data_IF_996401419765
#
_entry.id   IF_996401419765
#
_cell.length_a   1.000
_cell.length_b   1.000
_cell.length_c   1.000
_cell.angle_alpha   90.00
_cell.angle_beta   90.00
_cell.angle_gamma   90.00
#
_symmetry.space_group_name_H-M   'P 1'
#
loop_
_entity.id
_entity.type
_entity.pdbx_description
1 polymer ?
#
# COMPACT_ATOMS: atom_id res chain seq x y z
N UNK A 1 -37.59 -32.38 12.28
CA UNK A 1 -36.92 -31.34 11.13
C UNK A 1 -36.38 -30.30 11.92
N UNK A 2 -34.40 -30.97 11.64
CA UNK A 2 -33.47 -30.44 11.72
C UNK A 2 -32.89 -29.80 10.54
N UNK A 3 -31.94 -28.57 10.76
CA UNK A 3 -31.06 -28.07 9.79
C UNK A 3 -31.89 -26.67 9.36
N UNK A 4 -31.03 -25.44 9.78
CA UNK A 4 -29.41 -25.50 10.55
C UNK A 4 -29.37 -24.15 11.02
N UNK A 5 -28.65 -24.38 11.88
CA UNK A 5 -28.49 -22.66 12.68
C UNK A 5 -27.50 -21.89 11.04
N UNK A 6 -28.28 -20.53 10.73
CA UNK A 6 -27.93 -19.45 10.46
C UNK A 6 -26.57 -19.32 10.46
N UNK A 7 -25.58 -19.69 9.21
CA UNK A 7 -24.27 -19.35 9.64
C UNK A 7 -24.15 -17.55 9.61
N UNK A 8 -23.71 -17.53 10.79
CA UNK A 8 -23.17 -16.13 11.16
C UNK A 8 -21.78 -16.06 10.49
N UNK A 9 -21.70 -15.71 9.10
CA UNK A 9 -20.44 -15.25 8.50
C UNK A 9 -19.84 -14.01 9.69
N UNK A 10 -18.60 -14.73 9.98
CA UNK A 10 -18.10 -13.31 10.86
C UNK A 10 -17.86 -12.22 9.82
N UNK A 11 -18.22 -10.97 9.43
CA UNK A 11 -18.09 -9.64 9.10
C UNK A 11 -16.04 -9.68 9.36
N UNK A 12 -15.40 -10.91 9.20
CA UNK A 12 -14.37 -10.36 8.76
C UNK A 12 -13.81 -10.35 7.64
N UNK A 13 -14.95 -9.06 7.14
CA UNK A 13 -14.17 -7.64 6.16
C UNK A 13 -12.71 -7.53 6.73
N UNK A 14 -12.04 -8.06 5.86
CA UNK A 14 -10.49 -7.65 5.92
C UNK A 14 -10.10 -6.38 6.43
N UNK A 15 -9.77 -6.37 7.63
CA UNK A 15 -9.05 -4.77 7.95
C UNK A 15 -7.27 -4.82 7.75
N UNK A 16 -7.46 -5.48 6.64
CA UNK A 16 -6.23 -5.40 5.78
C UNK A 16 -5.40 -4.09 6.32
N UNK A 17 -4.45 -4.44 7.03
CA UNK A 17 -3.11 -3.83 7.68
C UNK A 17 -3.54 -2.33 8.55
N UNK A 18 -4.30 -2.35 9.31
CA UNK A 18 -3.90 -0.77 10.10
C UNK A 18 -2.70 -0.77 10.39
N UNK A 19 -1.49 -1.49 9.96
CA UNK A 19 -0.29 -0.86 10.89
C UNK A 19 0.67 -1.62 9.42
N UNK A 20 2.47 -0.39 9.50
CA UNK A 20 3.28 -0.60 8.38
C UNK A 20 3.74 -2.30 8.69
N UNK A 21 4.21 -2.89 7.68
CA UNK A 21 5.17 -4.30 7.48
C UNK A 21 6.63 -3.69 7.95
N UNK A 22 6.95 -4.96 9.18
CA UNK A 22 8.08 -4.80 9.43
C UNK A 22 9.27 -4.74 8.73
N UNK A 23 8.80 -5.73 7.78
CA UNK A 23 10.16 -6.48 6.80
C UNK A 23 10.26 -5.33 5.78
N UNK A 24 9.20 -4.03 5.63
CA UNK A 24 9.62 -3.30 4.89
C UNK A 24 10.18 -1.70 5.61
N UNK A 25 10.42 -1.73 6.42
CA UNK A 25 11.11 -0.98 7.57
C UNK A 25 12.55 -0.12 6.48
N UNK A 26 13.46 -1.34 6.49
CA UNK A 26 14.47 -0.78 6.10
C UNK A 26 14.23 -0.24 4.42
N UNK A 27 13.28 -0.32 4.05
CA UNK A 27 13.19 -0.25 2.40
C UNK A 27 12.90 1.47 2.56
N UNK A 28 11.69 1.51 3.61
CA UNK A 28 11.27 2.89 3.86
C UNK A 28 12.01 4.09 4.31
N UNK A 29 13.14 3.37 5.07
CA UNK A 29 13.83 4.24 5.87
C UNK A 29 15.01 4.71 4.75
N UNK A 30 15.46 3.90 3.87
CA UNK A 30 15.92 4.28 2.20
C UNK A 30 15.13 5.01 1.52
N UNK A 31 14.16 4.52 1.20
CA UNK A 31 13.31 5.20 0.46
C UNK A 31 12.97 6.86 0.62
N UNK A 32 12.82 7.26 2.05
CA UNK A 32 12.43 8.18 2.74
C UNK A 32 13.55 9.29 2.88
N UNK A 33 14.66 8.42 2.86
CA UNK A 33 16.73 9.10 3.03
C UNK A 33 16.64 10.00 1.54
N UNK A 34 16.26 8.72 0.35
CA UNK A 34 16.43 9.08 -0.99
C UNK A 34 16.08 10.10 -1.27
N UNK A 35 14.57 10.26 -0.68
CA UNK A 35 13.36 11.54 -1.18
C UNK A 35 13.57 12.55 -0.39
N UNK A 36 14.45 12.90 1.08
CA UNK A 36 14.25 13.49 1.89
C UNK A 36 13.26 14.39 2.26
N UNK A 37 12.29 12.84 3.07
CA UNK A 37 10.85 12.86 3.06
C UNK A 37 11.14 13.35 5.03
N UNK A 38 10.23 14.44 5.41
CA UNK A 38 10.13 14.44 6.87
C UNK A 38 8.87 14.85 7.02
N UNK A 39 8.10 14.48 8.16
CA UNK A 39 6.59 14.40 8.56
C UNK A 39 6.27 15.26 9.73
N UNK A 40 5.29 15.10 9.97
CA UNK A 40 5.02 15.69 11.47
C UNK A 40 4.42 15.05 12.38
N UNK A 41 5.26 14.47 12.97
CA UNK A 41 5.16 13.49 14.21
C UNK A 41 4.70 11.79 13.38
N UNK A 42 4.64 11.08 14.61
CA UNK A 42 4.32 9.77 14.08
C UNK A 42 3.32 9.41 13.41
N UNK A 43 2.15 9.69 13.63
CA UNK A 43 0.52 9.58 13.17
C UNK A 43 0.56 9.77 11.61
N UNK A 44 1.54 11.13 11.22
CA UNK A 44 1.49 11.39 9.47
C UNK A 44 2.80 10.25 9.34
N UNK A 45 3.76 9.83 9.67
CA UNK A 45 4.82 9.48 9.19
C UNK A 45 3.98 7.76 8.72
N UNK A 46 3.04 7.30 10.19
CA UNK A 46 2.35 6.27 10.11
C UNK A 46 1.60 6.00 8.83
N UNK A 47 0.67 7.47 8.42
CA UNK A 47 -0.10 7.63 7.24
C UNK A 47 0.55 7.59 5.97
N UNK A 48 1.44 7.75 6.34
CA UNK A 48 2.77 8.03 4.91
C UNK A 48 3.07 6.48 4.38
N UNK A 49 3.42 6.15 5.75
CA UNK A 49 4.18 4.63 5.49
C UNK A 49 3.17 3.69 4.80
N UNK A 50 1.70 3.62 5.75
CA UNK A 50 0.50 2.42 4.84
C UNK A 50 0.31 3.14 3.37
N UNK A 51 0.58 4.23 3.06
CA UNK A 51 0.49 5.03 1.70
C UNK A 51 1.52 4.16 0.63
N UNK A 52 2.20 4.32 0.98
CA UNK A 52 3.89 3.88 0.67
C UNK A 52 3.78 2.32 0.59
N UNK A 53 3.12 1.82 1.06
CA UNK A 53 3.17 0.05 1.20
C UNK A 53 2.20 -0.23 0.16
N UNK A 54 0.77 0.60 0.44
CA UNK A 54 -0.09 0.10 -0.74
C UNK A 54 0.33 0.73 -2.33
N UNK A 55 1.04 2.05 -2.50
CA UNK A 55 1.60 1.87 -3.72
C UNK A 55 2.50 0.70 -4.19
N UNK A 56 3.62 0.53 -3.43
CA UNK A 56 4.43 -0.60 -3.30
C UNK A 56 3.71 -1.72 -4.45
N UNK A 57 2.76 -2.64 -3.19
CA UNK A 57 1.74 -3.72 -3.49
C UNK A 57 1.65 -3.47 -5.23
N UNK A 58 0.99 -2.22 -5.41
CA UNK A 58 0.77 -1.70 -6.67
C UNK A 58 1.23 -1.86 -7.62
N UNK A 59 2.61 -1.18 -7.68
CA UNK A 59 3.72 -1.66 -8.50
C UNK A 59 3.90 -3.02 -9.00
N UNK A 60 4.16 -3.66 -7.75
CA UNK A 60 4.59 -5.30 -7.96
C UNK A 60 3.36 -5.56 -8.51
N UNK A 61 2.01 -5.72 -8.54
CA UNK A 61 1.05 -6.45 -8.66
C UNK A 61 1.03 -5.98 -10.43
N UNK A 62 1.12 -4.67 -10.92
CA UNK A 62 1.32 -4.43 -12.24
C UNK A 62 2.48 -5.16 -12.96
N UNK A 63 3.47 -4.95 -12.58
CA UNK A 63 4.74 -5.80 -13.28
C UNK A 63 4.74 -6.89 -13.08
N UNK A 64 4.22 -7.73 -11.86
CA UNK A 64 3.92 -8.61 -12.57
C UNK A 64 2.58 -9.04 -13.88
N UNK A 65 1.75 -8.05 -13.80
CA UNK A 65 0.81 -8.31 -14.96
C UNK A 65 1.62 -8.10 -16.25
N UNK A 66 2.45 -6.88 -15.98
CA UNK A 66 3.46 -6.70 -17.57
C UNK A 66 4.52 -8.09 -17.60
N UNK A 67 4.69 -8.62 -16.94
CA UNK A 67 5.76 -10.04 -17.31
C UNK A 67 4.64 -10.90 -17.63
N UNK A 68 3.46 -11.04 -17.12
CA UNK A 68 2.32 -11.86 -17.78
C UNK A 68 2.41 -11.12 -19.58
N UNK A 69 2.31 -10.08 -19.89
CA UNK A 69 1.95 -9.59 -21.11
C UNK A 69 0.84 -8.87 -20.86
N UNK A 70 -0.11 -8.62 -20.13
CA UNK A 70 -1.00 -7.92 -19.63
C UNK A 70 -1.34 -6.43 -19.96
N UNK A 71 0.02 -5.68 -19.19
CA UNK A 71 0.43 -4.78 -19.33
C UNK A 71 1.27 -4.88 -20.22
N UNK A 72 1.54 -2.69 -20.63
CA UNK A 72 2.54 -2.60 -21.77
C UNK A 72 3.56 -1.94 -21.70
N UNK A 73 3.82 -1.47 -20.22
CA UNK A 73 5.03 -0.96 -19.25
C UNK A 73 4.90 -1.34 -17.57
N UNK A 74 6.15 -0.61 -17.19
CA UNK A 74 6.44 -0.82 -15.87
C UNK A 74 6.31 -0.01 -14.87
N UNK A 75 6.03 -0.23 -13.77
CA UNK A 75 5.85 0.93 -12.73
C UNK A 75 7.29 0.96 -12.11
N UNK A 76 7.71 1.66 -11.39
CA UNK A 76 8.61 2.18 -10.05
C UNK A 76 8.24 2.41 -8.83
N UNK A 77 8.44 2.70 -8.31
CA UNK A 77 8.69 3.63 -7.32
C UNK A 77 9.05 5.29 -6.54
N UNK A 78 8.68 6.42 -6.80
CA UNK A 78 9.00 7.32 -6.75
C UNK A 78 8.89 7.88 -5.72
N UNK A 79 9.39 9.24 -6.05
CA UNK A 79 8.89 10.63 -4.75
C UNK A 79 7.43 10.74 -4.12
N UNK A 80 6.61 10.34 -5.45
CA UNK A 80 5.15 10.47 -5.28
C UNK A 80 4.50 9.55 -4.52
N UNK A 81 5.43 7.89 -4.05
CA UNK A 81 5.20 6.80 -3.25
C UNK A 81 3.94 7.41 -2.46
N UNK A 82 4.15 8.46 -1.31
CA UNK A 82 3.33 8.28 -0.14
C UNK A 82 2.28 9.49 -0.21
N UNK A 83 1.81 9.41 -1.65
CA UNK A 83 0.33 9.90 -2.47
C UNK A 83 -0.49 9.20 -2.78
N UNK A 84 -1.75 9.68 -2.27
CA UNK A 84 -2.95 8.91 -2.89
C UNK A 84 -2.66 9.24 -4.37
N UNK A 85 -3.52 8.02 -4.81
CA UNK A 85 -3.23 8.22 -6.45
C UNK A 85 -4.26 9.37 -7.52
N UNK A 86 -5.17 10.18 -6.10
CA UNK A 86 -6.00 11.73 -6.79
C UNK A 86 -5.01 13.25 -6.46
N UNK A 87 -4.06 13.24 -5.57
CA UNK A 87 -3.33 14.02 -5.23
C UNK A 87 -2.27 14.64 -6.48
N UNK A 88 -1.91 14.10 -7.17
CA UNK A 88 -0.69 14.35 -8.31
C UNK A 88 -1.70 15.02 -9.10
N UNK A 89 -3.15 15.72 -9.47
CA UNK A 89 -4.00 16.52 -10.19
C UNK A 89 -4.86 17.44 -9.48
N UNK A 90 -4.20 18.57 -8.61
CA UNK A 90 -4.08 19.72 -8.51
C UNK A 90 -3.06 20.64 -7.94
N UNK A 91 -2.46 21.27 -9.40
CA UNK A 91 -1.68 22.29 -9.34
C UNK A 91 -1.98 22.94 -10.85
#
# INVERSE_FOLDING_TARGET
>A
LPALLALLVPVAVAVAQLRPEPELDAQWDLWKKTYRKQYNGEADEVTRRLIWEKNLKYINAHNLEHALGVRTFELAMNHLGDMVSGAAGAG
#
